data_IF_284285752302
#
_entry.id   IF_284285752302
#
_cell.length_a   1.000
_cell.length_b   1.000
_cell.length_c   1.000
_cell.angle_alpha   90.00
_cell.angle_beta   90.00
_cell.angle_gamma   90.00
#
_symmetry.space_group_name_H-M   'P 1'
#
loop_
_entity.id
_entity.type
_entity.pdbx_description
1 polymer ?
#
# COMPACT_ATOMS: atom_id res chain seq x y z
N UNK A 1 1.88 10.23 -12.98
CA UNK A 1 1.58 8.42 -12.65
C UNK A 1 0.23 8.77 -12.73
N UNK A 2 -0.48 7.46 -13.06
CA UNK A 2 -1.66 7.44 -13.63
C UNK A 2 -2.59 5.94 -12.55
N UNK A 3 -3.85 6.25 -12.20
CA UNK A 3 -4.25 5.80 -11.02
C UNK A 3 -4.91 4.15 -12.60
N UNK A 4 -4.71 2.88 -11.89
CA UNK A 4 -4.55 1.66 -12.70
C UNK A 4 -5.66 0.76 -11.99
N UNK A 5 -6.43 -0.19 -12.43
CA UNK A 5 -7.01 -1.32 -12.16
C UNK A 5 -6.67 -2.98 -12.74
N UNK A 6 -5.02 -2.92 -13.13
CA UNK A 6 -4.63 -4.02 -14.09
C UNK A 6 -4.14 -5.40 -12.94
N UNK A 7 -4.17 -4.94 -11.66
CA UNK A 7 -3.79 -5.92 -10.50
C UNK A 7 -4.78 -6.39 -9.96
N UNK A 8 -5.16 -7.44 -9.67
CA UNK A 8 -5.78 -7.98 -8.49
C UNK A 8 -5.10 -8.97 -7.27
N UNK A 9 -5.72 -9.46 -6.13
CA UNK A 9 -4.87 -10.70 -5.38
C UNK A 9 -6.02 -12.14 -5.54
N UNK A 10 -5.41 -12.83 -5.41
CA UNK A 10 -6.00 -13.98 -5.10
C UNK A 10 -6.45 -14.30 -3.91
N UNK A 11 -7.90 -14.56 -3.97
CA UNK A 11 -8.31 -14.88 -3.03
C UNK A 11 -7.58 -15.67 -2.02
N UNK A 12 -7.85 -15.48 -0.05
CA UNK A 12 -7.46 -16.43 0.50
C UNK A 12 -8.15 -17.79 0.03
N UNK A 13 -7.94 -19.27 -0.08
CA UNK A 13 -8.29 -20.28 0.24
C UNK A 13 -9.41 -20.28 1.30
N UNK A 14 -10.30 -21.36 1.66
CA UNK A 14 -11.06 -21.48 2.66
C UNK A 14 -10.47 -22.57 3.77
N UNK A 15 -9.56 -23.29 2.97
CA UNK A 15 -8.57 -23.69 4.12
C UNK A 15 -7.62 -22.99 4.88
N UNK A 16 -7.88 -21.63 4.53
CA UNK A 16 -6.98 -20.61 5.20
C UNK A 16 -6.91 -19.32 5.25
N UNK A 17 -7.98 -18.74 6.33
CA UNK A 17 -9.08 -18.02 6.34
C UNK A 17 -7.76 -16.45 7.05
N UNK A 18 -6.66 -17.22 7.89
CA UNK A 18 -6.02 -16.01 8.10
C UNK A 18 -4.64 -16.06 7.48
N UNK A 19 -4.92 -16.31 6.08
CA UNK A 19 -3.62 -15.76 5.29
C UNK A 19 -3.76 -14.94 4.82
N UNK A 20 -2.78 -13.29 5.57
CA UNK A 20 -2.31 -12.30 5.19
C UNK A 20 -1.90 -11.87 3.87
N UNK A 21 -0.78 -12.71 2.79
CA UNK A 21 0.07 -13.05 1.98
C UNK A 21 -1.07 -13.78 0.35
N UNK A 22 -1.66 -12.79 -0.42
CA UNK A 22 -2.12 -13.50 -1.38
C UNK A 22 -1.13 -13.48 -2.95
N UNK A 23 -0.94 -14.08 -3.91
CA UNK A 23 -0.64 -13.96 -5.45
C UNK A 23 -1.22 -12.72 -5.69
N UNK A 24 -0.20 -11.90 -6.56
CA UNK A 24 -0.71 -11.15 -7.49
C UNK A 24 -0.80 -11.54 -8.87
N UNK A 25 -1.57 -11.04 -9.58
CA UNK A 25 -2.46 -11.26 -10.70
C UNK A 25 -2.30 -9.98 -11.00
N UNK A 26 -1.96 -9.79 -12.52
CA UNK A 26 -2.01 -8.75 -13.73
C UNK A 26 -2.83 -9.31 -15.03
N UNK A 27 -3.85 -8.46 -15.24
CA UNK A 27 -4.37 -8.79 -15.96
C UNK A 27 -4.72 -9.91 -16.61
N UNK A 28 -5.57 -10.63 -15.41
CA UNK A 28 -5.90 -12.27 -15.43
C UNK A 28 -4.68 -13.10 -15.10
N UNK A 29 -3.46 -13.02 -15.25
CA UNK A 29 -2.22 -13.94 -14.97
C UNK A 29 -1.58 -13.95 -14.06
N UNK A 30 -1.25 -15.36 -13.06
CA UNK A 30 -0.89 -14.89 -11.76
C UNK A 30 0.73 -14.54 -11.98
N UNK A 31 1.15 -13.96 -11.34
CA UNK A 31 2.34 -13.60 -11.49
C UNK A 31 3.41 -14.16 -10.30
N UNK A 32 4.47 -14.21 -10.40
CA UNK A 32 5.98 -14.64 -9.45
C UNK A 32 5.49 -13.92 -8.08
N UNK A 33 4.66 -12.67 -7.75
CA UNK A 33 4.93 -11.67 -6.72
C UNK A 33 3.49 -12.27 -5.99
N UNK A 34 4.29 -12.32 -3.93
CA UNK A 34 3.42 -12.50 -3.32
C UNK A 34 2.96 -10.97 -2.69
N UNK A 35 1.57 -10.18 -2.13
CA UNK A 35 1.68 -8.81 -1.35
C UNK A 35 1.18 -9.20 -0.09
N UNK A 36 1.22 -8.81 0.84
CA UNK A 36 0.50 -8.50 1.95
C UNK A 36 -0.83 -7.56 2.03
N UNK A 37 -1.77 -8.17 2.07
CA UNK A 37 -3.65 -7.96 1.90
C UNK A 37 -4.01 -8.78 1.89
N UNK A 38 -5.49 -8.63 1.28
CA UNK A 38 -6.40 -9.90 0.76
C UNK A 38 -6.99 -9.17 -0.76
N UNK A 39 -7.37 -8.05 -0.36
CA UNK A 39 -7.62 -7.08 -1.32
C UNK A 39 -6.95 -5.71 -1.42
N UNK A 40 -6.98 -4.97 -3.01
CA UNK A 40 -6.58 -3.99 -3.58
C UNK A 40 -7.58 -2.94 -2.85
N UNK A 41 -7.42 -1.65 -2.81
CA UNK A 41 -7.78 -0.71 -2.38
C UNK A 41 -7.69 0.15 -3.40
N UNK A 42 -6.35 0.81 -3.44
CA UNK A 42 -5.67 1.67 -4.65
C UNK A 42 -4.36 0.83 -5.74
N UNK A 43 -4.19 1.54 -6.80
CA UNK A 43 -3.51 0.97 -7.75
C UNK A 43 -2.78 2.11 -8.85
N UNK A 44 -1.36 2.40 -8.59
CA UNK A 44 -0.78 3.54 -9.24
C UNK A 44 0.01 3.04 -10.33
N UNK A 45 -0.02 3.02 -11.28
CA UNK A 45 1.48 3.38 -12.24
C UNK A 45 2.32 4.94 -11.90
N UNK A 46 3.80 4.28 -11.86
CA UNK A 46 4.68 5.16 -11.72
C UNK A 46 5.53 4.81 -12.83
N UNK A 47 6.48 6.50 -13.29
CA UNK A 47 7.53 6.37 -14.28
C UNK A 47 8.58 5.04 -13.98
N UNK A 48 8.85 4.26 -13.00
CA UNK A 48 9.75 3.28 -12.40
C UNK A 48 9.57 2.18 -12.10
N UNK A 49 7.82 1.94 -11.53
CA UNK A 49 7.23 0.54 -11.03
C UNK A 49 6.00 1.18 -11.11
N UNK A 50 5.17 0.65 -9.84
CA UNK A 50 4.35 0.36 -9.36
C UNK A 50 3.89 0.53 -8.09
N UNK A 51 2.75 1.50 -7.36
CA UNK A 51 2.46 1.25 -6.05
C UNK A 51 0.81 0.27 -5.98
N UNK A 52 0.78 -0.24 -5.20
CA UNK A 52 -0.07 -1.16 -4.87
C UNK A 52 -0.50 -0.63 -3.59
N UNK A 53 -1.67 -0.41 -3.31
CA UNK A 53 -2.22 -0.28 -1.80
C UNK A 53 -3.28 -1.50 -1.81
N UNK A 54 -2.91 -2.36 -0.37
CA UNK A 54 -3.96 -3.19 -0.02
C UNK A 54 -4.36 -3.53 1.22
N UNK A 55 -5.33 -3.88 1.61
CA UNK A 55 -5.77 -4.06 2.81
C UNK A 55 -6.52 -5.65 3.11
N UNK A 56 -6.34 -5.98 4.88
CA UNK A 56 -6.79 -6.92 5.18
C UNK A 56 -7.38 -6.67 6.43
N UNK A 57 -8.30 -7.46 6.89
CA UNK A 57 -9.28 -7.10 7.92
C UNK A 57 -8.68 -8.56 8.94
N UNK A 58 -7.93 -8.08 10.18
CA UNK A 58 -7.99 -8.78 10.99
C UNK A 58 -8.62 -8.36 12.08
N UNK A 59 -8.94 -9.43 12.69
CA UNK A 59 -9.83 -8.39 14.54
C UNK A 59 -8.73 -7.99 15.16
N UNK A 60 -9.55 -6.73 15.66
CA UNK A 60 -8.59 -5.70 16.06
C UNK A 60 -7.87 -5.00 15.62
N UNK A 61 -7.60 -4.37 14.16
CA UNK A 61 -6.85 -4.40 13.49
C UNK A 61 -7.34 -4.17 12.25
N UNK A 62 -7.73 -2.78 11.57
CA UNK A 62 -8.00 -2.70 9.75
C UNK A 62 -6.11 -2.18 9.58
N UNK A 63 -5.65 -3.11 9.10
CA UNK A 63 -4.12 -2.38 8.40
C UNK A 63 -4.25 -2.22 6.77
N UNK A 64 -3.56 -1.06 6.39
CA UNK A 64 -3.66 -1.06 5.60
C UNK A 64 -1.83 -1.35 5.02
N UNK A 65 -1.47 -1.36 3.88
CA UNK A 65 0.02 -1.97 3.09
C UNK A 65 0.09 -1.27 2.08
N UNK A 66 0.54 -0.79 1.82
CA UNK A 66 1.91 0.04 0.66
C UNK A 66 2.73 -0.84 0.51
N UNK A 67 2.55 -1.21 -0.85
CA UNK A 67 3.99 -2.27 -1.55
C UNK A 67 4.02 -1.21 -2.88
N UNK A 68 5.64 -1.21 -2.94
CA UNK A 68 6.45 -0.96 -4.26
C UNK A 68 6.53 -1.58 -4.83
N UNK A 69 6.54 -1.82 -5.92
CA UNK A 69 6.64 -2.95 -7.62
C UNK A 69 7.92 -1.99 -8.29
N UNK A 70 8.77 -2.75 -9.07
CA UNK A 70 9.38 -2.45 -10.20
C UNK A 70 8.68 -2.70 -11.80
N UNK A 71 9.24 -2.31 -12.84
CA UNK A 71 8.43 -2.53 -13.67
C UNK A 71 8.17 -3.87 -14.37
N UNK A 72 9.61 -5.06 -13.67
CA UNK A 72 9.14 -6.51 -13.48
C UNK A 72 8.11 -7.18 -12.70
N UNK A 73 7.58 -6.17 -12.28
CA UNK A 73 6.58 -7.07 -10.96
C UNK A 73 7.43 -7.53 -9.47
N UNK A 74 8.10 -6.99 -9.45
CA UNK A 74 9.73 -7.58 -8.07
C UNK A 74 9.00 -6.41 -7.20
N UNK A 75 9.15 -6.88 -6.19
CA UNK A 75 8.72 -6.56 -4.54
C UNK A 75 10.07 -5.37 -4.51
N UNK A 76 9.83 -4.51 -4.30
CA UNK A 76 11.28 -2.89 -3.95
C UNK A 76 11.11 -2.88 -2.33
N UNK A 77 10.09 -2.66 -2.08
CA UNK A 77 10.02 -2.47 -0.51
C UNK A 77 8.18 -2.65 -0.40
N UNK A 78 7.75 -2.38 0.76
CA UNK A 78 6.54 -2.87 1.64
C UNK A 78 6.45 -1.93 2.93
N UNK A 79 5.29 -1.57 3.66
CA UNK A 79 5.22 -1.00 4.58
C UNK A 79 3.35 -1.25 5.13
N UNK A 80 3.76 -1.38 6.26
CA UNK A 80 1.89 -1.56 6.68
C UNK A 80 1.94 -0.19 7.76
N UNK A 81 0.65 0.34 7.53
CA UNK A 81 0.27 1.52 9.25
C UNK A 81 -0.95 0.36 9.39
N UNK A 82 -1.37 -0.12 10.61
CA UNK A 82 -1.98 -0.48 11.81
C UNK A 82 -1.62 -0.21 12.85
N UNK A 83 -2.96 0.05 13.93
CA UNK A 83 -2.19 -0.53 15.13
C UNK A 83 -3.60 -1.07 15.67
N UNK A 84 -3.55 -1.91 17.11
CA UNK A 84 -4.40 -2.20 17.99
C UNK A 84 -5.29 -1.49 18.02
N UNK A 85 -6.67 -1.46 18.29
CA UNK A 85 -7.90 -0.74 18.33
C UNK A 85 -8.19 0.47 17.61
N UNK A 86 -7.39 1.09 15.92
CA UNK A 86 -7.05 1.96 15.88
C UNK A 86 -7.61 1.21 13.80
N UNK A 87 -8.91 1.46 13.42
CA UNK A 87 -8.99 1.93 11.68
C UNK A 87 -8.08 2.50 10.92
N UNK A 88 -7.18 2.10 10.18
CA UNK A 88 -6.60 2.88 9.23
C UNK A 88 -7.32 2.64 7.85
N UNK A 89 -8.03 1.92 8.01
CA UNK A 89 -9.07 2.75 6.56
C UNK A 89 -8.85 3.65 5.70
N UNK A 90 -8.05 3.37 4.65
CA UNK A 90 -7.67 4.70 3.52
C UNK A 90 -8.71 4.96 2.58
N UNK A 91 -9.16 6.47 3.10
CA UNK A 91 -10.73 6.96 2.63
C UNK A 91 -9.92 7.78 1.59
N UNK A 92 -9.08 8.01 1.22
CA UNK A 92 -8.98 9.41 0.06
C UNK A 92 -7.78 8.81 0.13
N UNK A 93 -6.99 9.28 -1.20
CA UNK A 93 -5.51 9.60 -1.54
C UNK A 93 -5.70 10.83 -2.75
N UNK A 94 -4.58 11.86 -2.04
CA UNK A 94 -4.69 13.29 -2.66
C UNK A 94 -3.30 13.47 -3.02
N UNK A 95 -3.07 13.38 -4.44
CA UNK A 95 -1.85 13.30 -5.05
C UNK A 95 -1.27 14.87 -5.25
N UNK A 96 0.02 15.30 -4.25
CA UNK A 96 0.37 16.74 -4.19
C UNK A 96 1.35 17.19 -5.31
N UNK A 97 2.61 15.77 -5.55
CA UNK A 97 3.45 15.65 -6.76
C UNK A 97 3.50 13.52 -6.92
N UNK A 98 4.09 13.46 -7.97
CA UNK A 98 4.31 12.02 -8.62
C UNK A 98 4.94 11.27 -7.23
N UNK A 99 5.56 12.10 -6.38
CA UNK A 99 6.19 11.38 -5.31
C UNK A 99 5.70 11.34 -4.06
N UNK A 100 4.68 12.49 -4.08
CA UNK A 100 4.19 12.44 -2.30
C UNK A 100 2.74 12.31 -2.29
N UNK A 101 2.15 12.32 -1.62
CA UNK A 101 0.51 12.17 -1.17
C UNK A 101 0.17 12.41 -0.11
N UNK A 102 -0.83 13.01 0.24
CA UNK A 102 -1.63 13.10 1.22
C UNK A 102 -2.47 12.09 1.46
N UNK A 103 -2.60 11.15 2.62
CA UNK A 103 -3.61 9.97 2.87
C UNK A 103 -4.66 10.71 3.78
N UNK A 104 -5.99 10.21 3.32
CA UNK A 104 -6.90 10.88 4.54
C UNK A 104 -6.81 9.28 5.14
N UNK A 105 -7.17 9.11 6.37
CA UNK A 105 -7.80 7.71 7.16
C UNK A 105 -9.10 8.02 7.87
N UNK A 106 -9.43 9.17 7.40
CA UNK A 106 -10.71 9.68 7.87
C UNK A 106 -10.27 10.09 9.22
N UNK A 107 -11.36 10.70 9.94
CA UNK A 107 -11.17 11.56 11.53
C UNK A 107 -10.59 12.65 11.40
N UNK A 108 -10.12 13.19 10.55
CA UNK A 108 -8.91 14.62 10.77
C UNK A 108 -7.61 13.93 10.82
N UNK A 109 -7.14 12.30 10.18
CA UNK A 109 -6.18 11.74 10.62
C UNK A 109 -5.39 12.13 9.35
N UNK A 110 -4.31 12.82 8.66
CA UNK A 110 -3.81 12.88 7.60
C UNK A 110 -2.51 12.45 7.64
N UNK A 111 -1.66 11.68 7.17
CA UNK A 111 -0.35 11.11 6.73
C UNK A 111 0.24 11.20 5.11
N UNK A 112 1.48 11.72 5.44
CA UNK A 112 2.01 11.99 4.29
C UNK A 112 2.77 10.78 3.73
N UNK A 113 2.75 10.47 2.60
CA UNK A 113 3.44 9.35 1.80
C UNK A 113 4.36 9.74 0.69
N UNK A 114 5.76 9.48 0.93
CA UNK A 114 6.37 9.71 0.17
C UNK A 114 7.31 9.02 -0.50
N UNK A 115 7.06 8.63 -1.83
CA UNK A 115 8.58 7.98 -2.57
C UNK A 115 9.06 8.89 -3.09
N UNK A 116 10.56 7.60 -2.95
CA UNK A 116 11.62 8.25 -3.92
C UNK A 116 12.33 7.42 -4.21
N UNK A 117 12.91 7.67 -5.54
CA UNK A 117 13.30 6.72 -6.46
C UNK A 117 14.39 6.56 -6.10
N UNK A 118 15.69 6.79 -5.66
CA UNK A 118 16.88 6.25 -5.26
C UNK A 118 16.86 6.06 -3.50
N UNK A 119 17.21 4.78 -3.27
CA UNK A 119 17.19 4.58 -2.05
C UNK A 119 18.41 3.43 -1.73
N UNK A 120 19.00 4.08 -0.68
CA UNK A 120 20.03 3.35 0.01
C UNK A 120 19.21 2.30 0.89
N UNK A 121 19.27 0.99 1.01
CA UNK A 121 18.95 -0.20 2.00
C UNK A 121 19.16 0.59 3.45
N UNK A 122 18.01 0.62 4.39
CA UNK A 122 18.41 1.55 5.53
C UNK A 122 18.58 2.94 6.17
N UNK A 123 19.04 3.62 5.29
CA UNK A 123 19.10 4.67 5.33
C UNK A 123 18.52 5.80 4.93
N UNK A 124 17.83 5.57 3.61
CA UNK A 124 16.65 6.69 3.07
C UNK A 124 15.62 5.07 2.60
N UNK A 125 14.52 4.80 3.24
CA UNK A 125 13.71 3.82 2.53
C UNK A 125 12.88 4.69 1.64
N UNK A 126 12.73 3.86 0.30
CA UNK A 126 12.30 4.20 -0.42
C UNK A 126 10.49 4.53 -0.58
N UNK A 127 9.93 3.99 0.32
CA UNK A 127 8.88 4.31 0.83
C UNK A 127 8.98 4.78 2.21
N UNK A 128 8.31 5.94 2.56
CA UNK A 128 8.08 6.71 4.11
C UNK A 128 6.83 7.52 3.84
N UNK A 129 5.84 6.46 5.03
CA UNK A 129 4.81 7.58 5.46
C UNK A 129 4.88 8.19 7.03
N UNK A 130 4.57 9.28 7.48
CA UNK A 130 4.21 9.62 8.19
C UNK A 130 3.01 10.71 8.84
N UNK A 131 2.94 10.97 10.22
CA UNK A 131 1.88 11.50 10.30
C UNK A 131 1.77 12.95 10.13
N UNK A 132 0.84 13.52 9.19
CA UNK A 132 1.16 14.78 9.11
C UNK A 132 0.92 15.70 10.79
N UNK A 133 2.36 16.24 10.96
CA UNK A 133 2.83 16.80 12.54
C UNK A 133 2.53 18.53 12.54
N UNK A 134 0.99 18.05 12.45
CA UNK A 134 0.70 19.87 12.58
C UNK A 134 -1.10 19.88 13.10
N UNK A 135 -1.48 19.62 14.59
CA UNK A 135 -2.42 19.79 14.63
C UNK A 135 -2.19 20.76 16.51
N UNK A 136 -1.38 21.40 16.23
CA UNK A 136 -1.32 22.58 17.67
C UNK A 136 -2.09 23.47 17.13
N UNK A 137 -3.29 23.23 17.31
CA UNK A 137 -4.14 24.72 18.33
C UNK A 137 -4.01 24.43 19.88
#
# INVERSE_FOLDING_TARGET
MEPISDFSLEPPPESQPDRIYSWLWMNGRRTSTRLKGLSLSHQFRLADGYLLISDFDCPFEEVTVFTLLDLRLRKLCSRSIGAWYCSFLLSGIEWRSPCHALLDFGGGDYWELNLRRFHLPLLRPRLRIRPCSDQTA
#
